data_IF_898192953000
#
_entry.id   IF_898192953000
#
_cell.length_a   1.000
_cell.length_b   1.000
_cell.length_c   1.000
_cell.angle_alpha   90.00
_cell.angle_beta   90.00
_cell.angle_gamma   90.00
#
_symmetry.space_group_name_H-M   'P 1'
#
loop_
_entity.id
_entity.type
_entity.pdbx_description
1 polymer ?
#
# COMPACT_ATOMS: atom_id res chain seq x y z
N UNK A 1 -15.53 9.77 35.79
CA UNK A 1 -15.99 10.06 34.41
C UNK A 1 -14.78 10.46 33.49
N UNK A 2 -13.85 9.86 33.28
CA UNK A 2 -12.69 10.07 32.11
C UNK A 2 -13.23 9.54 30.76
N UNK A 3 -13.88 10.65 30.01
CA UNK A 3 -13.71 10.80 28.82
C UNK A 3 -12.48 10.68 27.91
N UNK A 4 -12.24 9.75 27.32
CA UNK A 4 -10.57 9.40 26.63
C UNK A 4 -10.61 8.93 25.49
N UNK A 5 -10.57 9.90 24.33
CA UNK A 5 -10.59 10.16 22.44
C UNK A 5 -11.09 8.22 22.39
N UNK A 6 -11.74 8.62 21.46
CA UNK A 6 -11.94 7.16 20.68
C UNK A 6 -11.86 7.61 19.35
N UNK A 7 -10.79 8.29 19.24
CA UNK A 7 -10.37 8.41 17.53
C UNK A 7 -9.23 8.09 17.07
N UNK A 8 -8.42 7.00 18.15
CA UNK A 8 -6.98 6.61 17.31
C UNK A 8 -7.13 5.33 16.94
N UNK A 9 -8.21 4.87 16.86
CA UNK A 9 -8.79 3.33 16.34
C UNK A 9 -9.42 3.20 15.25
N UNK A 10 -9.40 4.17 14.49
CA UNK A 10 -9.86 4.79 13.02
C UNK A 10 -9.12 5.12 11.90
N UNK A 11 -7.61 4.94 12.14
CA UNK A 11 -6.74 5.28 11.14
C UNK A 11 -5.52 4.68 10.84
N UNK A 12 -4.67 4.39 9.65
CA UNK A 12 -3.83 3.87 9.25
C UNK A 12 -2.64 4.24 10.04
N UNK A 13 -1.79 3.37 10.56
CA UNK A 13 -0.42 3.92 11.73
C UNK A 13 0.65 4.64 10.44
N UNK A 14 0.40 3.89 9.60
CA UNK A 14 1.59 3.97 8.18
C UNK A 14 1.14 5.43 7.09
N UNK A 15 0.11 5.50 7.05
CA UNK A 15 -0.02 6.03 5.56
C UNK A 15 -1.50 7.83 6.34
N UNK A 16 -1.25 7.21 7.31
CA UNK A 16 -2.61 8.03 8.42
C UNK A 16 -4.37 8.22 7.62
N UNK A 17 -4.25 7.40 6.63
CA UNK A 17 -5.68 7.23 5.99
C UNK A 17 -6.46 6.48 7.24
N UNK A 18 -7.64 6.74 6.45
CA UNK A 18 -9.16 6.16 7.17
C UNK A 18 -9.03 4.46 7.35
N UNK A 19 -9.15 3.83 8.22
CA UNK A 19 -9.54 2.55 8.01
C UNK A 19 -10.68 2.46 7.56
N UNK A 20 -10.84 1.58 6.46
CA UNK A 20 -12.18 1.04 5.53
C UNK A 20 -12.29 -0.28 6.34
N UNK A 21 -13.55 -1.04 6.91
CA UNK A 21 -14.18 -2.08 7.05
C UNK A 21 -13.23 -3.23 7.04
N UNK A 22 -12.20 -3.71 6.06
CA UNK A 22 -10.96 -4.60 6.43
C UNK A 22 -9.61 -3.88 6.87
N UNK A 23 -9.48 -4.21 7.90
CA UNK A 23 -8.15 -3.41 8.61
C UNK A 23 -7.14 -5.01 9.07
N UNK A 24 -5.87 -4.52 8.83
CA UNK A 24 -4.98 -5.73 9.60
C UNK A 24 -4.54 -5.25 10.80
N UNK A 25 -4.80 -5.90 11.64
CA UNK A 25 -4.05 -5.43 13.23
C UNK A 25 -2.71 -6.45 13.37
N UNK A 26 -1.25 -5.15 13.55
CA UNK A 26 -0.19 -6.03 13.33
C UNK A 26 0.90 -4.90 14.69
N UNK A 27 1.29 -5.83 15.62
CA UNK A 27 2.23 -4.80 16.88
C UNK A 27 1.26 -3.87 17.67
N UNK A 28 0.02 -4.49 18.00
CA UNK A 28 -0.96 -2.98 18.58
C UNK A 28 -1.18 -1.91 17.59
N UNK A 29 -0.88 -2.18 16.36
CA UNK A 29 -0.85 -1.10 15.34
C UNK A 29 -2.24 -1.52 14.14
N UNK A 30 -2.74 -0.64 13.60
CA UNK A 30 -3.52 -0.98 12.81
C UNK A 30 -3.39 -0.45 10.90
N UNK A 31 -3.41 -1.52 10.15
CA UNK A 31 -3.25 -0.75 8.65
C UNK A 31 -4.16 -0.90 7.68
N UNK A 32 -4.50 0.09 6.61
CA UNK A 32 -5.12 -0.41 5.35
C UNK A 32 -4.93 -1.07 4.81
N UNK A 33 -3.54 -1.55 4.38
CA UNK A 33 -3.27 -2.65 3.66
C UNK A 33 -1.90 -3.62 3.46
N UNK A 34 -1.85 -4.43 2.97
CA UNK A 34 -0.79 -5.46 3.13
C UNK A 34 1.03 -4.43 3.30
N UNK A 35 0.89 -3.47 2.37
CA UNK A 35 2.07 -2.51 1.92
C UNK A 35 2.30 -1.74 3.05
N UNK A 36 0.92 -1.15 3.77
CA UNK A 36 1.74 -0.42 4.64
C UNK A 36 1.99 -1.28 6.05
N UNK A 37 1.74 -2.03 6.54
CA UNK A 37 2.19 -3.02 7.27
C UNK A 37 3.45 -3.89 7.00
N UNK A 38 4.08 -3.87 5.73
CA UNK A 38 5.45 -4.22 4.83
C UNK A 38 5.96 -3.54 5.40
N UNK A 39 5.81 -2.59 5.25
CA UNK A 39 6.72 -1.50 5.46
C UNK A 39 7.19 -0.81 6.77
N UNK A 40 6.25 -0.87 7.77
CA UNK A 40 6.28 -0.75 9.17
C UNK A 40 7.18 -1.97 9.65
N UNK A 41 7.33 -3.27 9.27
CA UNK A 41 7.63 -4.15 9.55
C UNK A 41 9.12 -4.05 9.14
N UNK A 42 9.44 -3.73 8.05
CA UNK A 42 10.63 -3.40 7.39
C UNK A 42 11.70 -2.24 7.96
N UNK A 43 10.89 -1.32 8.92
CA UNK A 43 11.47 -0.56 9.02
C UNK A 43 11.71 -0.70 11.01
N UNK A 44 10.58 -1.52 11.61
CA UNK A 44 10.95 -2.02 13.00
C UNK A 44 12.11 -2.87 12.74
N UNK A 45 12.36 -3.89 12.05
CA UNK A 45 13.39 -5.13 11.83
C UNK A 45 14.66 -4.11 11.26
N UNK A 46 14.84 -3.33 11.09
CA UNK A 46 15.98 -2.80 10.92
C UNK A 46 16.12 -1.62 11.98
N UNK A 47 15.35 -0.83 13.13
CA UNK A 47 15.69 -0.68 14.21
C UNK A 47 15.39 1.10 13.67
N UNK A 48 14.88 1.36 12.54
CA UNK A 48 14.41 2.22 12.29
C UNK A 48 13.04 2.94 12.60
N UNK A 49 12.42 2.71 13.71
CA UNK A 49 11.05 3.19 14.41
C UNK A 49 11.20 4.64 14.69
N UNK A 50 12.14 5.24 14.80
CA UNK A 50 11.94 6.52 15.19
C UNK A 50 12.11 7.55 13.63
N UNK A 51 11.75 6.77 12.91
CA UNK A 51 10.91 7.64 11.21
C UNK A 51 9.71 7.87 11.58
N UNK A 52 9.20 7.61 12.53
CA UNK A 52 7.52 7.19 12.77
C UNK A 52 7.79 9.20 13.83
N UNK A 53 8.89 9.12 14.45
CA UNK A 53 8.71 10.47 15.31
C UNK A 53 9.09 11.87 14.15
N UNK A 54 9.80 11.68 13.39
CA UNK A 54 10.30 12.50 12.59
C UNK A 54 9.26 13.04 11.28
N UNK A 55 8.37 12.10 11.09
CA UNK A 55 7.92 11.91 9.93
C UNK A 55 6.13 11.56 10.02
N UNK A 56 5.18 12.58 10.31
CA UNK A 56 3.93 12.13 10.63
C UNK A 56 2.88 11.52 9.10
N UNK A 57 2.63 10.53 9.44
CA UNK A 57 2.46 9.92 8.15
C UNK A 57 3.09 9.69 6.86
N UNK A 58 4.34 8.83 6.84
CA UNK A 58 5.22 8.95 6.11
C UNK A 58 4.15 7.98 4.61
N UNK A 59 3.51 6.97 4.72
CA UNK A 59 2.77 6.50 3.74
C UNK A 59 2.06 7.33 2.67
N UNK A 60 2.70 8.10 1.54
CA UNK A 60 2.14 8.63 0.91
C UNK A 60 1.31 7.95 -0.49
N UNK A 61 0.13 8.11 0.11
CA UNK A 61 -0.73 7.26 -1.06
C UNK A 61 -0.82 7.80 -2.60
N UNK A 62 -0.76 7.55 -3.85
CA UNK A 62 -1.23 8.63 -4.97
C UNK A 62 -2.56 8.54 -4.95
N UNK A 63 -2.84 9.49 -5.09
CA UNK A 63 -4.39 9.68 -5.59
C UNK A 63 -4.09 8.97 -6.83
N UNK A 64 -5.30 8.16 -7.23
CA UNK A 64 -5.71 7.74 -8.98
C UNK A 64 -6.14 9.05 -9.59
N UNK A 65 -5.50 9.27 -10.62
CA UNK A 65 -5.92 9.91 -11.75
C UNK A 65 -5.18 9.43 -12.71
N UNK A 66 -5.08 7.94 -12.63
CA UNK A 66 -4.51 7.20 -13.68
C UNK A 66 -5.35 6.84 -14.78
N UNK A 67 -5.22 7.38 -15.86
CA UNK A 67 -5.77 6.46 -17.08
C UNK A 67 -5.38 5.44 -17.63
N UNK A 68 -5.77 4.20 -17.41
CA UNK A 68 -6.05 3.21 -17.94
C UNK A 68 -6.49 2.34 -18.88
N UNK A 69 -7.38 3.47 -19.57
CA UNK A 69 -8.23 2.82 -20.64
C UNK A 69 -7.75 2.48 -21.97
N UNK A 70 -6.11 2.98 -22.44
CA UNK A 70 -5.39 2.48 -23.20
C UNK A 70 -5.48 1.09 -23.25
N UNK A 71 -5.14 0.46 -21.85
CA UNK A 71 -5.32 -0.89 -21.66
C UNK A 71 -6.33 -1.69 -22.14
N UNK A 72 -7.43 -1.43 -22.45
CA UNK A 72 -8.50 -1.77 -23.49
C UNK A 72 -8.39 -2.16 -25.04
N UNK A 73 -7.18 -1.33 -25.34
CA UNK A 73 -7.25 -1.68 -26.76
C UNK A 73 -5.70 -2.96 -27.10
N UNK A 74 -6.31 -4.23 -26.97
CA UNK A 74 -6.06 -5.17 -27.68
C UNK A 74 -4.13 -4.90 -28.12
N UNK A 75 -3.87 -3.89 -29.32
CA UNK A 75 -3.07 -3.29 -30.09
C UNK A 75 -1.57 -3.16 -28.56
N UNK A 76 -1.89 -2.54 -27.95
CA UNK A 76 -1.41 -1.81 -27.07
C UNK A 76 -0.93 -2.84 -25.85
N UNK A 77 -1.91 -3.96 -25.06
CA UNK A 77 -1.40 -5.16 -24.38
C UNK A 77 -0.94 -5.97 -24.84
N UNK A 78 -1.17 -6.22 -26.67
CA UNK A 78 -0.31 -7.16 -26.46
C UNK A 78 1.20 -6.92 -26.67
N UNK A 79 1.71 -5.65 -26.58
CA UNK A 79 2.96 -5.04 -26.80
C UNK A 79 3.15 -5.38 -25.17
N UNK A 80 2.64 -5.74 -24.25
CA UNK A 80 2.96 -5.84 -23.16
C UNK A 80 3.31 -7.75 -22.37
N UNK A 81 2.55 -8.27 -23.31
CA UNK A 81 2.37 -10.00 -23.13
C UNK A 81 3.50 -10.45 -23.20
N UNK A 82 4.43 -10.95 -22.62
CA UNK A 82 5.69 -11.50 -22.76
C UNK A 82 5.22 -13.15 -22.82
N UNK A 83 3.95 -13.55 -22.63
CA UNK A 83 3.50 -14.96 -22.75
C UNK A 83 1.92 -14.82 -22.66
N UNK A 84 0.92 -15.70 -23.61
CA UNK A 84 0.06 -15.78 -23.35
C UNK A 84 -0.72 -17.13 -23.96
N UNK A 85 -1.61 -18.07 -23.37
CA UNK A 85 -2.44 -18.96 -23.71
C UNK A 85 -3.64 -18.90 -23.87
N UNK A 86 -4.93 -20.52 -23.73
CA UNK A 86 -5.95 -20.10 -23.31
C UNK A 86 -6.47 -19.88 -21.38
N UNK A 87 -5.49 -20.43 -20.78
CA UNK A 87 -5.49 -20.07 -18.89
C UNK A 87 -4.67 -19.05 -18.80
N UNK A 88 -3.53 -18.92 -19.20
CA UNK A 88 -2.45 -18.08 -18.47
C UNK A 88 -2.21 -16.86 -19.61
N UNK A 89 -1.26 -15.83 -18.95
CA UNK A 89 -1.08 -14.68 -19.64
C UNK A 89 0.09 -14.13 -18.55
N UNK A 90 1.28 -13.61 -18.67
CA UNK A 90 2.98 -13.46 -18.45
C UNK A 90 3.11 -11.96 -18.76
N UNK A 91 3.25 -11.35 -17.96
CA UNK A 91 4.01 -9.51 -18.25
C UNK A 91 4.38 -9.88 -17.24
N UNK A 92 6.06 -9.02 -17.60
CA UNK A 92 7.02 -8.61 -16.99
C UNK A 92 7.21 -7.14 -16.27
N UNK A 93 7.24 -6.87 -15.39
CA UNK A 93 7.32 -5.56 -14.85
C UNK A 93 8.61 -5.00 -14.65
N UNK A 94 9.21 -4.36 -14.90
CA UNK A 94 10.75 -3.61 -14.49
C UNK A 94 10.39 -2.79 -13.50
N UNK A 95 10.58 -2.79 -12.07
CA UNK A 95 11.17 -2.10 -10.90
C UNK A 95 12.07 -1.67 -11.27
N UNK A 96 12.68 -0.42 -10.99
CA UNK A 96 13.35 0.23 -11.26
C UNK A 96 14.32 -0.16 -9.26
N UNK A 97 15.39 -0.25 -9.52
CA UNK A 97 16.58 -0.12 -8.57
C UNK A 97 16.32 1.31 -7.96
N UNK A 98 15.94 1.01 -6.23
CA UNK A 98 15.64 2.73 -5.65
C UNK A 98 17.06 3.66 -5.86
#
# INVERSE_FOLDING_TARGET
MKLQDTTADLVCYHCGEELANYKIDYDEKKFCCTGCKSVYQILAENNMCNYYAYNQTPGQKHQNSAHFEYLDETSIVTQLIDYKDKENTIVTFYMPAI
#
